data_IF_996277745792
#
_entry.id   IF_996277745792
#
_cell.length_a   1.000
_cell.length_b   1.000
_cell.length_c   1.000
_cell.angle_alpha   90.00
_cell.angle_beta   90.00
_cell.angle_gamma   90.00
#
_symmetry.space_group_name_H-M   'P 1'
#
loop_
_entity.id
_entity.type
_entity.pdbx_description
1 polymer ?
#
# COMPACT_ATOMS: atom_id res chain seq x y z
N UNK A 1 28.26 5.54 -25.15
CA UNK A 1 27.26 5.94 -24.70
C UNK A 1 27.32 7.03 -23.59
N UNK A 2 28.17 7.57 -23.20
CA UNK A 2 27.79 9.46 -22.85
C UNK A 2 27.55 10.21 -23.77
N UNK A 3 27.57 10.08 -25.27
CA UNK A 3 26.85 10.86 -25.98
C UNK A 3 25.74 11.39 -26.13
N UNK A 4 25.41 9.88 -26.48
CA UNK A 4 23.84 9.32 -26.90
C UNK A 4 22.68 9.75 -25.67
N UNK A 5 23.38 9.52 -24.55
CA UNK A 5 22.42 10.01 -23.38
C UNK A 5 21.93 10.99 -23.33
N UNK A 6 23.67 12.15 -23.24
CA UNK A 6 23.58 13.66 -23.93
C UNK A 6 22.29 14.54 -24.50
N UNK A 7 22.64 13.52 -25.75
CA UNK A 7 21.43 14.03 -26.48
C UNK A 7 20.02 13.80 -26.32
N UNK A 8 20.19 12.53 -25.92
CA UNK A 8 18.50 12.20 -25.60
C UNK A 8 17.64 13.15 -24.43
N UNK A 9 18.72 13.52 -23.61
CA UNK A 9 18.47 14.57 -22.23
C UNK A 9 18.06 15.94 -23.22
N UNK A 10 18.76 16.18 -24.30
CA UNK A 10 18.80 17.55 -24.65
C UNK A 10 17.92 17.61 -25.73
N UNK A 11 17.49 16.61 -26.06
CA UNK A 11 15.91 16.18 -27.02
C UNK A 11 14.52 16.60 -25.80
N UNK A 12 14.92 15.40 -24.86
CA UNK A 12 13.44 16.29 -23.62
C UNK A 12 13.80 17.20 -22.94
N UNK A 13 14.87 18.27 -22.54
CA UNK A 13 14.40 19.31 -22.41
C UNK A 13 14.04 20.04 -23.63
N UNK A 14 14.32 20.14 -24.77
CA UNK A 14 13.60 21.02 -26.08
C UNK A 14 12.27 20.50 -25.86
N UNK A 15 12.10 19.28 -25.74
CA UNK A 15 10.69 18.66 -25.68
C UNK A 15 9.66 19.43 -24.74
N UNK A 16 9.95 19.82 -23.77
CA UNK A 16 9.68 20.52 -22.37
C UNK A 16 9.30 21.35 -22.63
N UNK A 17 10.54 22.82 -23.79
CA UNK A 17 10.25 24.20 -23.91
C UNK A 17 9.09 24.03 -25.07
N UNK A 18 8.47 23.34 -26.03
CA UNK A 18 7.75 23.11 -27.14
C UNK A 18 6.05 22.81 -26.41
N UNK A 19 6.31 21.99 -25.36
CA UNK A 19 4.86 21.63 -24.60
C UNK A 19 4.86 23.09 -23.53
N UNK A 20 5.69 23.66 -23.28
CA UNK A 20 4.95 24.55 -22.34
C UNK A 20 4.80 25.89 -23.59
N UNK A 21 5.51 25.87 -24.52
CA UNK A 21 4.58 27.18 -25.50
C UNK A 21 3.80 26.73 -26.07
N UNK A 22 3.14 25.65 -25.87
CA UNK A 22 1.44 24.84 -26.31
C UNK A 22 0.98 25.26 -25.54
N UNK A 23 0.85 25.19 -24.45
CA UNK A 23 0.08 25.64 -22.89
C UNK A 23 -0.17 26.72 -22.99
N UNK A 24 0.89 27.60 -23.68
CA UNK A 24 0.20 29.29 -23.28
C UNK A 24 -0.13 29.54 -24.14
N UNK A 25 0.10 29.36 -25.45
CA UNK A 25 -0.67 29.40 -26.94
C UNK A 25 -2.07 28.73 -26.94
N UNK A 26 -2.09 27.48 -26.14
CA UNK A 26 -3.77 27.30 -25.71
C UNK A 26 -3.93 26.09 -26.95
N UNK A 27 -3.02 25.67 -27.87
CA UNK A 27 -2.57 24.55 -28.39
C UNK A 27 -2.81 23.41 -27.95
N UNK A 28 -3.73 22.48 -27.72
CA UNK A 28 -4.06 21.07 -27.64
C UNK A 28 -3.37 20.88 -26.36
N UNK A 29 -3.94 21.85 -25.27
CA UNK A 29 -3.67 21.68 -23.94
C UNK A 29 -3.59 20.40 -22.99
N UNK A 30 -4.53 19.82 -23.10
CA UNK A 30 -4.64 18.40 -22.69
C UNK A 30 -3.54 17.43 -22.94
N UNK A 31 -2.70 17.40 -24.21
CA UNK A 31 -2.40 16.39 -24.30
C UNK A 31 -0.94 16.98 -24.02
N UNK A 32 -0.44 18.37 -24.26
CA UNK A 32 0.83 19.18 -23.78
C UNK A 32 0.91 18.85 -22.68
N UNK A 33 0.41 19.20 -21.63
CA UNK A 33 0.67 18.62 -19.95
C UNK A 33 0.58 17.20 -19.85
N UNK A 34 -0.13 16.85 -20.39
CA UNK A 34 0.07 15.17 -19.76
C UNK A 34 1.80 14.44 -20.08
N UNK A 35 1.65 14.82 -21.62
CA UNK A 35 3.22 14.72 -22.38
C UNK A 35 4.26 15.11 -21.62
N UNK A 36 4.29 16.47 -20.98
CA UNK A 36 5.15 17.34 -20.50
C UNK A 36 5.42 16.93 -18.89
N UNK A 37 4.24 16.27 -18.12
CA UNK A 37 4.28 15.60 -16.88
C UNK A 37 5.02 14.61 -17.00
N UNK A 38 4.99 13.20 -17.87
CA UNK A 38 5.65 12.46 -18.19
C UNK A 38 7.34 12.81 -18.53
N UNK A 39 7.40 13.45 -19.72
CA UNK A 39 8.35 13.57 -19.95
C UNK A 39 9.98 14.48 -18.60
N UNK A 40 8.80 15.20 -17.50
CA UNK A 40 9.48 15.78 -16.82
C UNK A 40 10.03 14.59 -15.63
N UNK A 41 8.55 13.04 -15.49
CA UNK A 41 9.06 12.42 -14.62
C UNK A 41 10.31 11.45 -14.66
N UNK A 42 10.18 11.38 -15.81
CA UNK A 42 11.40 10.57 -16.60
C UNK A 42 12.78 11.09 -16.61
N UNK A 43 12.63 12.67 -16.43
CA UNK A 43 14.36 13.61 -15.75
C UNK A 43 14.38 13.88 -14.49
N UNK A 44 13.55 12.85 -13.44
CA UNK A 44 13.43 13.15 -12.17
C UNK A 44 12.92 14.39 -11.74
N UNK A 45 12.12 15.23 -12.37
CA UNK A 45 11.50 16.19 -12.22
C UNK A 45 10.29 16.35 -11.34
N UNK A 46 9.77 15.32 -10.53
CA UNK A 46 8.32 14.93 -10.43
C UNK A 46 8.05 16.50 -9.60
N UNK A 47 8.53 17.06 -9.17
CA UNK A 47 7.63 18.06 -7.94
C UNK A 47 7.41 19.23 -8.86
N UNK A 48 8.13 19.76 -10.26
CA UNK A 48 7.92 20.24 -11.32
C UNK A 48 6.76 20.04 -11.88
N UNK A 49 6.46 18.55 -11.99
CA UNK A 49 5.48 18.06 -12.88
C UNK A 49 4.17 18.41 -12.49
N UNK A 50 4.39 18.23 -10.96
CA UNK A 50 3.13 18.22 -10.02
C UNK A 50 2.19 19.67 -10.32
N UNK A 51 4.03 20.68 -10.02
CA UNK A 51 3.21 22.32 -10.21
C UNK A 51 2.46 22.42 -11.45
N UNK A 52 3.17 21.92 -12.33
CA UNK A 52 2.53 22.36 -13.96
C UNK A 52 1.22 21.93 -13.85
N UNK A 53 0.93 20.80 -13.50
CA UNK A 53 -0.15 20.21 -13.47
C UNK A 53 -1.42 20.81 -12.71
N UNK A 54 -0.57 21.37 -11.03
CA UNK A 54 -1.85 22.03 -10.45
C UNK A 54 -2.19 23.09 -10.90
N UNK A 55 -1.34 23.97 -11.83
CA UNK A 55 -0.87 25.55 -12.28
C UNK A 55 -1.90 25.13 -13.47
N UNK A 56 -2.10 24.41 -14.16
CA UNK A 56 -2.58 24.40 -15.70
C UNK A 56 -4.16 23.22 -16.37
N UNK A 57 -3.72 22.54 -14.94
CA UNK A 57 -5.48 21.92 -14.91
C UNK A 57 -6.42 22.66 -15.33
N UNK A 58 -6.60 23.71 -14.97
CA UNK A 58 -8.11 24.45 -14.92
C UNK A 58 -7.92 24.89 -16.48
N UNK A 59 -7.10 24.68 -17.21
CA UNK A 59 -7.52 25.04 -19.12
C UNK A 59 -7.93 23.76 -19.69
N UNK A 60 -7.50 22.62 -19.39
CA UNK A 60 -7.80 21.30 -19.86
C UNK A 60 -9.11 21.00 -19.68
N UNK A 61 -9.53 19.98 -20.88
CA UNK A 61 -11.06 19.66 -20.48
C UNK A 61 -11.54 18.93 -19.46
N UNK A 62 -13.03 18.98 -19.12
CA UNK A 62 -13.37 18.10 -17.87
C UNK A 62 -12.97 16.29 -18.08
N UNK A 63 -12.75 15.91 -19.36
CA UNK A 63 -12.64 14.48 -19.73
C UNK A 63 -11.15 14.49 -19.38
N UNK A 64 -10.34 15.37 -19.68
CA UNK A 64 -8.81 14.80 -19.15
C UNK A 64 -8.54 15.14 -17.82
N UNK A 65 -9.55 15.61 -17.07
CA UNK A 65 -9.49 15.50 -15.52
C UNK A 65 -8.93 14.49 -14.99
N UNK A 66 -9.68 13.28 -15.17
CA UNK A 66 -9.26 11.79 -14.44
C UNK A 66 -8.21 11.72 -14.81
N UNK A 67 -7.89 11.70 -16.12
CA UNK A 67 -6.09 11.41 -16.48
C UNK A 67 -5.21 12.40 -15.39
N UNK A 68 -5.35 13.39 -15.63
CA UNK A 68 -4.74 14.09 -14.68
C UNK A 68 -4.28 13.61 -13.21
N UNK A 69 -5.60 13.56 -12.85
CA UNK A 69 -5.76 12.96 -11.29
C UNK A 69 -4.91 11.69 -11.15
N UNK A 70 -5.07 10.96 -12.54
CA UNK A 70 -4.45 9.40 -12.06
C UNK A 70 -2.87 9.47 -12.24
N UNK A 71 -2.34 11.04 -13.02
CA UNK A 71 -1.14 11.07 -13.25
C UNK A 71 -0.27 11.36 -12.13
N UNK A 72 -1.03 12.52 -11.30
CA UNK A 72 -1.00 13.24 -9.80
C UNK A 72 -0.33 12.29 -8.78
N UNK A 73 -1.67 11.19 -8.81
CA UNK A 73 -1.63 10.15 -7.99
C UNK A 73 -0.35 9.39 -7.94
N UNK A 74 0.24 9.34 -9.31
CA UNK A 74 1.18 8.19 -9.69
C UNK A 74 2.60 9.30 -9.19
N UNK A 75 2.71 10.54 -9.28
CA UNK A 75 3.84 10.89 -9.27
C UNK A 75 4.01 11.86 -8.06
N UNK A 76 2.70 11.73 -7.03
CA UNK A 76 2.81 11.51 -5.41
C UNK A 76 3.12 9.80 -4.73
N UNK A 77 3.84 9.44 -5.40
CA UNK A 77 4.35 7.66 -4.92
C UNK A 77 5.23 8.28 -4.02
N UNK A 78 5.74 7.11 -3.31
CA UNK A 78 7.31 7.25 -2.78
C UNK A 78 8.07 6.25 -4.04
N UNK A 79 9.06 6.40 -4.46
CA UNK A 79 10.43 5.55 -4.59
C UNK A 79 10.77 4.28 -3.55
N UNK A 80 9.96 3.01 -3.69
CA UNK A 80 10.72 1.65 -3.08
C UNK A 80 11.64 0.81 -3.60
N UNK A 81 11.56 1.50 -4.91
CA UNK A 81 12.05 0.63 -6.01
C UNK A 81 13.43 1.26 -6.10
N UNK A 82 14.29 1.08 -5.19
CA UNK A 82 15.84 2.05 -5.88
C UNK A 82 16.60 1.22 -6.71
N UNK A 83 16.43 1.19 -7.89
CA UNK A 83 17.07 1.09 -9.04
C UNK A 83 17.04 2.24 -10.60
N UNK A 84 17.86 3.26 -9.80
CA UNK A 84 17.98 4.52 -10.66
C UNK A 84 16.70 5.03 -10.83
N UNK A 85 16.70 6.38 -9.96
CA UNK A 85 16.15 8.08 -10.45
C UNK A 85 14.68 8.79 -11.53
N UNK A 86 13.78 8.45 -10.36
CA UNK A 86 13.32 9.11 -10.45
C UNK A 86 12.27 9.29 -8.93
N UNK A 87 12.73 10.28 -8.42
CA UNK A 87 12.54 10.94 -6.95
C UNK A 87 10.88 11.69 -7.24
N UNK A 88 9.84 10.52 -6.79
CA UNK A 88 9.13 11.25 -7.25
C UNK A 88 8.71 11.66 -5.18
N UNK A 89 7.88 12.56 -5.52
CA UNK A 89 7.79 13.73 -4.49
C UNK A 89 7.53 13.52 -3.27
N UNK A 90 7.18 12.12 -3.10
CA UNK A 90 6.49 11.54 -1.47
C UNK A 90 5.90 12.49 -0.88
N UNK A 91 4.47 12.82 -1.24
CA UNK A 91 3.78 13.34 -0.44
C UNK A 91 2.20 12.81 -0.36
N UNK A 92 2.63 11.22 0.10
CA UNK A 92 1.64 10.41 0.51
C UNK A 92 0.12 11.12 0.73
N UNK A 93 0.44 11.86 2.10
CA UNK A 93 -1.26 12.71 2.24
C UNK A 93 -1.66 13.53 1.15
N UNK A 94 -1.35 13.40 0.27
CA UNK A 94 -1.98 14.18 -0.73
C UNK A 94 -2.36 13.17 -1.74
N UNK A 95 -1.85 11.68 -1.49
CA UNK A 95 -2.19 10.73 -2.54
C UNK A 95 -3.54 10.13 -1.99
N UNK A 96 -3.14 10.14 -0.69
CA UNK A 96 -4.29 9.41 0.28
C UNK A 96 -5.89 10.13 0.12
N UNK A 97 -5.64 11.90 0.16
CA UNK A 97 -6.73 12.80 0.00
C UNK A 97 -7.18 12.19 -1.50
N UNK A 98 -6.48 12.55 -2.46
CA UNK A 98 -7.10 12.16 -3.65
C UNK A 98 -7.36 10.42 -4.14
N UNK A 99 -7.41 9.70 -2.97
CA UNK A 99 -7.59 8.53 -3.42
C UNK A 99 -9.18 8.18 -2.84
N UNK A 100 -9.22 8.51 -1.63
CA UNK A 100 -10.58 8.72 -0.58
C UNK A 100 -11.62 9.50 -1.52
N UNK A 101 -11.04 10.70 -2.51
CA UNK A 101 -11.89 11.75 -2.83
C UNK A 101 -12.63 11.04 -4.43
N UNK A 102 -11.75 10.22 -4.90
CA UNK A 102 -12.02 9.52 -5.67
C UNK A 102 -12.88 8.72 -5.69
N UNK A 103 -12.70 7.61 -4.47
CA UNK A 103 -13.38 6.37 -4.07
C UNK A 103 -14.82 7.00 -3.61
N UNK A 104 -14.63 8.18 -3.23
CA UNK A 104 -16.16 9.39 -2.91
C UNK A 104 -16.75 9.79 -4.14
N UNK A 105 -16.46 10.05 -4.82
CA UNK A 105 -17.04 10.44 -5.98
C UNK A 105 -17.44 8.91 -6.57
N UNK A 106 -17.11 7.70 -6.42
CA UNK A 106 -17.60 6.58 -7.38
C UNK A 106 -19.05 6.18 -6.40
N UNK A 107 -18.69 6.14 -4.99
CA UNK A 107 -19.87 5.76 -4.23
C UNK A 107 -20.94 6.72 -4.56
N UNK A 108 -20.87 8.27 -4.45
CA UNK A 108 -21.36 8.82 -5.02
C UNK A 108 -22.62 8.99 -6.21
N UNK A 109 -22.06 8.22 -7.07
CA UNK A 109 -22.21 7.28 -8.71
C UNK A 109 -21.96 8.54 -9.32
N UNK A 110 -20.70 9.31 -9.43
CA UNK A 110 -20.63 10.69 -9.88
C UNK A 110 -19.82 10.40 -11.44
N UNK A 111 -18.57 9.53 -10.19
CA UNK A 111 -17.56 8.79 -11.73
C UNK A 111 -18.03 7.97 -12.51
N UNK A 112 -19.32 6.97 -12.55
CA UNK A 112 -19.75 6.38 -13.53
C UNK A 112 -21.04 7.06 -14.55
N UNK A 113 -21.97 8.40 -14.33
CA UNK A 113 -22.34 9.29 -14.45
C UNK A 113 -23.93 7.62 -14.06
N UNK A 114 -24.12 6.86 -13.41
CA UNK A 114 -24.87 6.70 -12.92
C UNK A 114 -24.60 5.09 -13.58
N UNK A 115 -23.88 5.30 -14.39
CA UNK A 115 -23.81 3.71 -15.22
C UNK A 115 -22.91 2.11 -14.41
N UNK A 116 -22.78 1.17 -14.82
CA UNK A 116 -21.80 0.08 -13.90
C UNK A 116 -20.63 0.17 -14.72
N UNK A 117 -20.23 0.79 -15.63
CA UNK A 117 -18.88 0.70 -16.43
C UNK A 117 -18.98 2.28 -16.96
N UNK A 118 -17.27 1.57 -17.44
CA UNK A 118 -16.97 3.31 -18.46
C UNK A 118 -16.09 2.53 -19.17
N UNK A 119 -16.15 3.50 -20.70
CA UNK A 119 -14.87 2.82 -21.29
C UNK A 119 -13.52 4.17 -21.28
N UNK A 120 -12.45 3.19 -21.02
CA UNK A 120 -10.96 3.51 -20.73
C UNK A 120 -10.37 3.63 -21.78
N UNK A 121 -9.41 4.51 -22.61
CA UNK A 121 -8.47 3.88 -23.16
C UNK A 121 -6.81 4.19 -22.91
N UNK A 122 -6.25 3.18 -23.58
CA UNK A 122 -4.51 2.96 -23.11
C UNK A 122 -4.33 2.33 -24.49
N UNK A 123 -3.06 3.09 -24.62
CA UNK A 123 -2.43 2.85 -25.95
C UNK A 123 -3.67 2.68 -27.36
N UNK A 124 -4.42 3.61 -27.33
CA UNK A 124 -5.35 3.37 -28.23
C UNK A 124 -6.01 2.70 -28.54
N UNK A 125 -6.13 1.08 -27.41
CA UNK A 125 -7.15 0.41 -27.22
C UNK A 125 -8.74 1.12 -26.38
N UNK A 126 -9.53 0.84 -26.64
CA UNK A 126 -10.80 0.69 -25.90
C UNK A 126 -11.02 -0.30 -25.14
N UNK A 127 -11.31 -0.27 -23.75
CA UNK A 127 -11.38 -1.33 -22.59
C UNK A 127 -12.70 -0.82 -21.61
N UNK A 128 -13.27 -1.75 -21.63
CA UNK A 128 -14.58 -1.47 -20.78
C UNK A 128 -13.63 -1.36 -19.05
N UNK A 129 -14.05 -0.17 -17.90
CA UNK A 129 -13.82 -0.61 -16.56
C UNK A 129 -15.36 -0.46 -15.73
N UNK A 130 -15.18 -1.40 -14.94
CA UNK A 130 -16.48 -1.66 -14.43
C UNK A 130 -16.24 -0.63 -12.87
N UNK A 131 -17.24 -0.62 -12.38
CA UNK A 131 -17.09 0.59 -11.14
C UNK A 131 -16.30 -0.87 -10.09
N UNK A 132 -16.52 -1.97 -10.01
CA UNK A 132 -16.17 -3.17 -9.08
C UNK A 132 -14.67 -3.06 -9.07
N UNK A 133 -14.27 -3.09 -10.43
CA UNK A 133 -12.54 -3.03 -11.45
C UNK A 133 -11.93 -1.69 -10.15
N UNK A 134 -12.82 -0.64 -10.88
CA UNK A 134 -12.02 0.57 -10.46
C UNK A 134 -12.05 0.94 -9.20
N UNK A 135 -13.00 -0.08 -7.99
CA UNK A 135 -13.03 0.47 -6.55
C UNK A 135 -11.79 -0.35 -6.15
N UNK A 136 -11.72 -1.85 -6.41
CA UNK A 136 -10.45 -2.54 -6.02
C UNK A 136 -9.39 -2.00 -6.23
N UNK A 137 -9.17 -1.47 -7.51
CA UNK A 137 -8.02 -0.27 -8.06
C UNK A 137 -7.76 0.48 -7.18
N UNK A 138 -8.96 1.39 -6.86
CA UNK A 138 -8.20 2.38 -5.59
C UNK A 138 -8.19 2.18 -4.59
N UNK A 139 -8.89 0.91 -4.18
CA UNK A 139 -8.77 0.66 -2.92
C UNK A 139 -6.90 0.11 -2.47
N UNK A 140 -6.72 -0.87 -3.32
CA UNK A 140 -5.14 -1.08 -3.21
C UNK A 140 -4.37 -0.18 -3.41
N UNK A 141 -4.43 0.82 -4.41
CA UNK A 141 -3.40 2.11 -4.21
C UNK A 141 -3.52 3.05 -2.92
N UNK A 142 -4.81 2.54 -2.34
CA UNK A 142 -4.97 3.59 -0.99
C UNK A 142 -4.07 2.58 0.52
N UNK A 143 -4.45 1.30 0.30
CA UNK A 143 -3.57 0.26 0.91
C UNK A 143 -2.29 0.34 0.78
N UNK A 144 -1.54 0.93 -0.49
CA UNK A 144 -0.15 0.84 -0.83
C UNK A 144 -0.17 2.16 0.07
N UNK A 145 -0.65 3.52 0.01
CA UNK A 145 -0.32 4.48 0.31
C UNK A 145 -0.20 4.53 1.85
N UNK A 146 -1.04 3.69 2.24
CA UNK A 146 -1.04 3.57 4.11
C UNK A 146 0.19 3.08 4.42
N UNK A 147 0.58 1.88 3.58
CA UNK A 147 2.08 1.13 3.75
C UNK A 147 2.78 1.87 3.67
N UNK A 148 3.38 2.89 2.91
CA UNK A 148 4.23 4.23 2.91
C UNK A 148 4.49 4.80 4.10
N UNK A 149 3.09 4.91 4.79
CA UNK A 149 2.76 5.42 6.08
C UNK A 149 3.17 4.39 7.41
N UNK A 150 3.73 3.49 7.28
CA UNK A 150 3.82 2.35 8.26
C UNK A 150 2.73 2.00 8.91
N UNK A 151 1.38 2.70 8.66
CA UNK A 151 -0.10 2.50 9.09
C UNK A 151 -0.30 0.91 8.04
N UNK A 152 -0.02 -0.38 8.95
CA UNK A 152 -0.21 -1.36 8.49
C UNK A 152 -1.68 -1.42 9.32
N UNK A 153 -2.28 -1.33 10.03
CA UNK A 153 -3.75 -1.64 10.52
C UNK A 153 -4.36 -1.03 9.56
N UNK A 154 -4.46 0.15 8.87
CA UNK A 154 -5.28 0.72 7.76
C UNK A 154 -4.99 0.12 6.77
N UNK A 155 -4.00 -0.29 6.44
CA UNK A 155 -3.35 -0.46 5.13
C UNK A 155 -4.01 -2.17 4.66
N UNK A 156 -4.79 -3.12 6.09
CA UNK A 156 -4.87 -4.22 5.99
C UNK A 156 -6.49 -4.07 6.00
N UNK A 157 -7.05 -3.23 6.54
CA UNK A 157 -8.72 -3.03 6.66
C UNK A 157 -9.09 -2.56 4.94
N UNK A 158 -8.30 -1.72 4.27
CA UNK A 158 -8.52 -1.35 3.03
C UNK A 158 -7.96 -2.60 1.67
N UNK A 159 -6.82 -3.27 2.27
CA UNK A 159 -6.72 -4.67 1.22
C UNK A 159 -7.63 -5.66 1.17
N UNK A 160 -7.98 -5.88 2.72
CA UNK A 160 -9.51 -6.89 3.01
C UNK A 160 -10.57 -6.57 2.14
N UNK A 161 -10.82 -5.54 2.11
CA UNK A 161 -11.97 -4.91 1.19
C UNK A 161 -12.07 -4.70 0.17
N UNK A 162 -10.97 -4.46 -0.85
CA UNK A 162 -10.22 -4.90 -1.98
C UNK A 162 -10.60 -5.83 -2.40
N UNK A 163 -9.81 -7.19 -1.61
CA UNK A 163 -10.16 -8.31 -1.86
C UNK A 163 -11.26 -8.99 -1.73
N UNK A 164 -12.54 -8.83 -0.82
CA UNK A 164 -13.96 -8.84 -1.00
C UNK A 164 -14.39 -8.52 -2.13
N UNK A 165 -14.47 -7.06 -2.65
CA UNK A 165 -14.59 -6.85 -4.24
C UNK A 165 -14.37 -7.92 -5.40
N UNK A 166 -13.42 -7.62 -5.51
CA UNK A 166 -12.36 -8.59 -6.65
C UNK A 166 -11.21 -9.05 -6.06
N UNK A 167 -11.17 -10.16 -6.11
CA UNK A 167 -9.93 -10.89 -5.41
C UNK A 167 -8.70 -10.17 -6.94
N UNK A 168 -7.38 -9.81 -6.60
CA UNK A 168 -6.57 -9.81 -6.88
C UNK A 168 -5.06 -10.37 -6.29
N UNK A 169 -4.11 -10.99 -7.04
CA UNK A 169 -2.97 -11.47 -6.37
C UNK A 169 -1.78 -10.48 -5.99
N UNK A 170 -1.88 -9.35 -6.29
CA UNK A 170 -1.11 -7.98 -5.85
C UNK A 170 -1.70 -7.60 -4.63
N UNK A 171 -2.72 -7.41 -4.86
CA UNK A 171 -3.38 -7.12 -3.45
C UNK A 171 -3.27 -7.68 -2.18
N UNK A 172 -3.95 -9.22 -2.70
CA UNK A 172 -3.35 -10.65 -1.82
C UNK A 172 -2.00 -10.03 -0.80
N UNK A 173 -0.75 -10.59 -1.60
CA UNK A 173 0.32 -10.06 -1.62
C UNK A 173 0.60 -9.22 -0.41
N UNK A 174 -0.08 -7.74 -1.23
CA UNK A 174 0.31 -6.84 -0.05
C UNK A 174 -0.28 -6.14 1.36
N UNK A 175 -1.63 -7.48 1.22
CA UNK A 175 -1.43 -7.66 2.54
C UNK A 175 -1.15 -8.89 3.52
N UNK A 176 -0.61 -10.00 2.82
CA UNK A 176 0.79 -10.30 3.46
C UNK A 176 1.64 -9.90 4.04
N UNK A 177 1.88 -8.99 3.35
CA UNK A 177 3.03 -7.93 4.10
C UNK A 177 2.66 -6.87 4.94
N UNK A 178 1.34 -6.42 4.98
CA UNK A 178 1.02 -5.66 5.83
C UNK A 178 0.76 -6.63 7.25
N UNK A 179 0.09 -7.89 7.19
CA UNK A 179 0.23 -8.78 8.52
C UNK A 179 1.50 -9.33 9.41
N UNK A 180 2.70 -9.49 8.20
CA UNK A 180 3.93 -9.65 8.49
C UNK A 180 4.21 -8.60 8.95
N UNK A 181 4.31 -7.46 8.76
CA UNK A 181 4.56 -6.26 9.76
C UNK A 181 4.31 -5.99 10.54
N UNK A 182 2.87 -6.49 11.62
CA UNK A 182 2.13 -6.88 12.21
C UNK A 182 2.43 -7.98 13.21
N UNK A 183 3.28 -8.52 12.86
CA UNK A 183 3.76 -9.76 13.59
C UNK A 183 2.47 -11.21 12.87
N UNK A 184 1.56 -10.74 11.80
CA UNK A 184 0.79 -12.31 12.27
C UNK A 184 1.32 -13.25 10.81
N UNK A 185 2.30 -14.07 11.10
CA UNK A 185 2.62 -14.88 10.32
C UNK A 185 1.52 -15.88 9.83
N UNK A 186 1.11 -16.32 10.57
CA UNK A 186 0.19 -17.37 10.53
C UNK A 186 -1.32 -17.03 9.23
N UNK A 187 -1.69 -15.43 9.73
CA UNK A 187 -2.67 -15.02 9.02
C UNK A 187 -1.75 -14.62 7.48
N UNK A 188 -1.04 -14.05 7.56
CA UNK A 188 0.01 -13.68 6.37
C UNK A 188 -0.14 -15.14 5.60
N UNK A 189 0.52 -16.00 5.85
CA UNK A 189 0.67 -17.35 5.12
C UNK A 189 -0.76 -17.78 4.58
N UNK A 190 -1.89 -18.08 5.57
CA UNK A 190 -3.34 -18.37 4.83
C UNK A 190 -3.16 -17.56 3.76
N UNK A 191 -3.25 -16.01 3.98
CA UNK A 191 -3.71 -15.32 2.85
C UNK A 191 -2.85 -15.43 1.74
N UNK A 192 -1.27 -15.51 1.58
CA UNK A 192 -0.84 -16.03 0.80
C UNK A 192 -0.80 -17.68 -0.22
N UNK A 193 -1.35 -17.92 0.62
CA UNK A 193 -1.75 -19.65 0.09
C UNK A 193 -2.73 -19.50 -0.46
N UNK A 194 -3.79 -18.80 0.22
CA UNK A 194 -5.16 -18.68 -0.95
C UNK A 194 -4.83 -18.02 -2.26
N UNK A 195 -4.00 -16.91 -1.90
CA UNK A 195 -3.66 -16.28 -3.29
C UNK A 195 -2.79 -17.38 -4.40
N UNK A 196 -2.21 -18.41 -4.14
CA UNK A 196 -1.38 -19.16 -4.99
C UNK A 196 -2.71 -19.70 -5.25
N UNK A 197 -3.31 -20.94 -4.74
CA UNK A 197 -4.26 -21.86 -5.06
C UNK A 197 -5.36 -21.23 -6.10
N UNK A 198 -5.58 -19.76 -5.74
CA UNK A 198 -6.46 -19.13 -6.84
C UNK A 198 -5.99 -19.46 -8.18
N UNK A 199 -4.72 -18.74 -7.89
CA UNK A 199 -4.21 -18.66 -9.28
C UNK A 199 -3.58 -20.26 -9.89
N UNK A 200 -3.51 -21.55 -9.01
CA UNK A 200 -3.37 -22.67 -9.73
C UNK A 200 -4.72 -22.72 -10.35
N UNK A 201 -6.13 -23.04 -9.65
CA UNK A 201 -6.94 -23.68 -10.23
C UNK A 201 -7.55 -22.38 -10.90
N UNK A 202 -7.24 -21.25 -11.59
CA UNK A 202 -7.23 -20.53 -12.79
C UNK A 202 -6.90 -21.51 -14.08
N UNK A 203 -8.10 -22.14 -14.65
CA UNK A 203 -7.32 -23.03 -16.53
C UNK A 203 -7.19 -21.94 -17.37
N UNK A 204 -7.20 -20.50 -16.46
CA UNK A 204 -6.68 -19.70 -18.10
C UNK A 204 -5.98 -18.74 -17.42
N UNK A 205 -4.18 -19.66 -16.94
CA UNK A 205 -3.45 -18.86 -16.74
C UNK A 205 -2.54 -17.83 -17.70
N UNK A 206 -3.11 -17.64 -18.13
CA UNK A 206 -2.87 -16.42 -19.26
C UNK A 206 -3.11 -15.13 -18.80
N UNK A 207 -4.22 -14.94 -17.75
CA UNK A 207 -4.63 -14.09 -17.56
C UNK A 207 -4.10 -13.38 -16.12
N UNK A 208 -3.57 -14.41 -15.42
CA UNK A 208 -2.63 -14.22 -13.92
C UNK A 208 -1.60 -13.49 -13.75
N UNK A 209 -1.89 -12.52 -13.44
CA UNK A 209 -0.13 -11.78 -13.25
C UNK A 209 1.18 -13.06 -13.10
N UNK A 210 1.60 -13.18 -13.71
CA UNK A 210 2.93 -14.20 -13.59
C UNK A 210 3.96 -13.50 -12.39
N UNK A 211 4.21 -12.82 -12.52
CA UNK A 211 4.98 -11.54 -11.67
C UNK A 211 4.34 -11.73 -10.30
N UNK A 212 3.14 -11.38 -10.04
CA UNK A 212 2.19 -11.06 -8.85
C UNK A 212 2.29 -13.08 -8.00
N UNK A 213 2.07 -13.64 -9.09
CA UNK A 213 2.35 -15.51 -8.36
C UNK A 213 3.69 -15.79 -8.26
N UNK A 214 4.82 -15.06 -8.83
CA UNK A 214 6.43 -15.75 -8.57
C UNK A 214 6.34 -14.47 -6.78
N UNK A 215 6.18 -13.32 -7.01
CA UNK A 215 6.15 -12.84 -5.34
C UNK A 215 5.28 -13.56 -4.44
N UNK A 216 4.23 -13.69 -4.77
CA UNK A 216 3.36 -14.65 -3.71
C UNK A 216 4.15 -15.60 -3.40
N UNK A 217 4.98 -16.69 -4.44
CA UNK A 217 5.86 -17.89 -3.53
C UNK A 217 6.76 -17.46 -2.82
N UNK A 218 7.93 -15.79 -3.21
CA UNK A 218 8.93 -15.69 -2.49
C UNK A 218 8.29 -15.16 -1.50
N UNK A 219 7.33 -14.77 -1.32
CA UNK A 219 6.72 -14.06 0.48
C UNK A 219 6.63 -15.24 1.13
N UNK A 220 5.60 -16.07 0.66
CA UNK A 220 5.29 -17.45 1.71
C UNK A 220 6.66 -17.94 1.97
N UNK A 221 7.89 -18.06 1.03
CA UNK A 221 9.34 -18.88 1.28
C UNK A 221 9.57 -17.10 2.56
N UNK A 222 9.48 -16.65 3.17
CA UNK A 222 9.88 -15.84 3.50
C UNK A 222 9.33 -15.88 5.08
N UNK A 223 8.08 -15.88 4.83
CA UNK A 223 6.85 -16.15 5.87
C UNK A 223 7.07 -17.54 6.75
N UNK A 224 7.86 -18.72 5.72
CA UNK A 224 7.63 -20.10 6.42
C UNK A 224 9.05 -19.97 7.07
N UNK A 225 10.43 -19.10 6.95
CA UNK A 225 11.34 -19.10 7.41
C UNK A 225 11.66 -18.14 8.52
N UNK A 226 10.66 -17.28 8.89
CA UNK A 226 10.26 -16.58 10.17
C UNK A 226 9.40 -17.26 10.81
N UNK A 227 8.60 -17.91 10.34
CA UNK A 227 7.39 -18.91 11.38
C UNK A 227 8.78 -19.66 11.96
N UNK A 228 9.85 -20.27 11.25
CA UNK A 228 10.73 -21.42 11.88
C UNK A 228 11.46 -20.72 13.06
N UNK A 229 12.40 -19.82 12.78
CA UNK A 229 13.23 -18.72 13.60
C UNK A 229 12.30 -18.34 15.05
N UNK A 230 11.24 -17.94 14.72
CA UNK A 230 10.33 -17.87 15.99
C UNK A 230 10.16 -19.30 16.53
N UNK A 231 9.88 -19.94 16.07
CA UNK A 231 9.47 -21.26 16.92
C UNK A 231 11.23 -22.02 17.50
N UNK A 232 12.02 -21.77 16.56
CA UNK A 232 13.48 -22.12 17.15
C UNK A 232 13.53 -20.91 18.33
N UNK A 233 13.70 -19.82 18.60
CA UNK A 233 13.93 -18.86 19.50
C UNK A 233 13.19 -18.99 20.99
N UNK A 234 11.70 -19.33 20.89
CA UNK A 234 10.98 -19.73 21.36
C UNK A 234 11.33 -21.26 22.19
N UNK A 235 11.67 -22.27 21.80
CA UNK A 235 12.26 -23.28 22.34
C UNK A 235 13.90 -22.96 22.79
N UNK A 236 14.43 -22.17 22.50
CA UNK A 236 15.36 -22.10 23.51
C UNK A 236 15.61 -21.44 24.56
N UNK A 237 14.50 -20.03 24.73
CA UNK A 237 13.80 -19.17 25.46
C UNK A 237 13.50 -20.55 26.77
N UNK A 238 12.66 -21.60 25.94
CA UNK A 238 11.95 -22.21 27.38
C UNK A 238 12.99 -23.20 27.72
N UNK A 239 14.31 -23.78 26.74
CA UNK A 239 14.94 -24.41 27.15
C UNK A 239 15.93 -23.68 28.07
N UNK A 240 16.63 -22.26 28.46
CA UNK A 240 16.88 -21.45 28.98
C UNK A 240 16.39 -21.44 30.53
N UNK A 241 15.19 -21.13 30.29
CA UNK A 241 14.31 -20.88 31.53
C UNK A 241 14.49 -22.50 32.72
N UNK A 242 14.10 -23.21 31.53
CA UNK A 242 13.83 -24.79 32.35
C UNK A 242 15.36 -24.62 32.98
N UNK A 243 16.90 -24.25 32.21
CA UNK A 243 18.17 -24.36 32.98
C UNK A 243 17.93 -23.55 34.26
N UNK A 244 17.63 -22.79 34.34
CA UNK A 244 17.96 -21.62 35.65
C UNK A 244 16.41 -22.07 36.95
N UNK A 245 15.71 -22.52 36.53
CA UNK A 245 14.59 -23.53 37.33
C UNK A 245 15.17 -24.64 37.78
N UNK A 246 16.69 -25.35 37.62
CA UNK A 246 17.27 -26.32 38.78
C UNK A 246 17.74 -25.74 39.22
N UNK A 247 17.88 -24.40 40.05
CA UNK A 247 18.18 -23.97 41.49
C UNK A 247 17.68 -24.19 42.50
N UNK A 248 16.02 -24.29 42.24
CA UNK A 248 14.87 -24.88 43.13
C UNK A 248 14.43 -25.98 43.29
N UNK A 249 15.45 -26.98 43.78
CA UNK A 249 14.91 -27.92 44.19
C UNK A 249 15.89 -28.26 45.45
N UNK A 250 14.69 -27.53 47.18
CA UNK A 250 14.90 -27.90 48.15
C UNK A 250 13.49 -27.99 48.48
N UNK A 251 12.55 -28.69 48.93
CA UNK A 251 11.53 -29.20 49.82
C UNK A 251 11.47 -27.81 51.05
N UNK A 252 11.32 -27.04 50.84
CA UNK A 252 10.93 -26.23 52.19
C UNK A 252 9.11 -25.91 52.41
N UNK A 253 8.81 -26.62 54.02
CA UNK A 253 7.64 -26.72 54.59
C UNK A 253 6.50 -25.82 54.14
N UNK A 254 5.66 -25.78 53.44
CA UNK A 254 4.23 -25.04 53.59
C UNK A 254 4.44 -23.86 54.67
N UNK A 255 4.65 -23.01 54.39
CA UNK A 255 3.83 -21.23 55.01
C UNK A 255 3.43 -20.44 54.75
N UNK A 256 2.37 -19.92 54.26
CA UNK A 256 1.53 -18.87 53.94
C UNK A 256 2.03 -17.95 54.52
N UNK A 257 2.75 -17.18 53.49
CA UNK A 257 2.90 -15.60 53.73
C UNK A 257 2.33 -14.71 53.12
N UNK A 258 0.75 -14.02 53.37
CA UNK A 258 0.30 -12.63 52.80
C UNK A 258 1.58 -11.80 53.12
N UNK A 259 1.48 -10.78 52.41
CA UNK A 259 2.19 -9.36 52.24
C UNK A 259 2.24 -8.64 53.49
N UNK A 260 3.36 -8.15 54.42
CA UNK A 260 3.53 -7.73 55.14
C UNK A 260 2.64 -6.00 55.36
N UNK A 261 1.88 -5.86 54.20
CA UNK A 261 1.32 -4.69 53.60
C UNK A 261 -0.21 -4.35 54.68
N UNK A 262 -0.78 -5.56 55.18
CA UNK A 262 -2.16 -5.39 55.53
C UNK A 262 -2.11 -5.70 56.95
N UNK A 263 -1.35 -5.89 57.63
CA UNK A 263 -1.69 -5.59 59.06
C UNK A 263 -1.86 -4.64 60.35
N UNK A 264 -2.38 -3.49 59.42
CA UNK A 264 -2.34 -2.61 60.01
C UNK A 264 -4.01 -1.43 60.02
N UNK A 265 -4.52 -2.03 59.82
CA UNK A 265 -6.34 -1.48 59.34
C UNK A 265 -6.85 -2.34 59.65
N UNK A 266 -7.43 -3.01 60.93
CA UNK A 266 -8.61 -2.67 61.64
C UNK A 266 -9.02 -3.60 63.04
N UNK A 267 -8.91 -3.27 63.76
CA UNK A 267 -9.92 -3.61 64.65
C UNK A 267 -10.84 -2.32 65.42
N UNK A 268 -11.98 -2.34 64.61
CA UNK A 268 -12.95 -1.47 65.38
C UNK A 268 -14.46 -1.95 64.78
N UNK A 269 -14.12 -3.03 65.14
CA UNK A 269 -16.06 -3.69 65.29
C UNK A 269 -16.72 -3.73 66.55
N UNK A 270 -17.62 -2.72 66.35
CA UNK A 270 -18.96 -2.69 68.11
C UNK A 270 -18.35 -1.79 68.83
N UNK A 271 -18.97 -0.58 68.33
CA UNK A 271 -19.63 0.35 69.38
C UNK A 271 -21.02 1.17 68.81
N UNK A 272 -21.99 1.62 69.47
CA UNK A 272 -23.59 1.43 68.43
C UNK A 272 -24.32 0.26 67.66
N UNK A 273 -25.09 0.16 68.21
CA UNK A 273 -26.21 0.20 68.97
C UNK A 273 -27.31 1.27 68.83
N UNK A 274 -27.76 1.85 68.10
CA UNK A 274 -29.50 1.67 68.25
C UNK A 274 -30.18 1.68 66.41
#
# INVERSE_FOLDING_TARGET
>A
MHELVQLVEKDLEASILWFWKAINERDRVDSALKDMAVVMKQQDRAEEAVEAIKSFRHLCSNHSQDSLDNLLIDLYKIDTDGAFGAQKCGKVEEQILMLKQKLRMIYMGKAFNGKTTKTARSHGKKFQVSIKQETARLLGNLGWAYMQQANYMAAEAVYRKAQMIEPNANNGCNLGVCLINQGRYDEARSIVTTVLDRGFSSATAAAVDRKALQRAKKLLAEIDQSISVSEMTRRLGEEMLKSLDIIEEAPTPSKSKRLPVFEEISPFRDQMAF
#
